data_IF_846077801555
#
_entry.id   IF_846077801555
#
_cell.length_a   1.000
_cell.length_b   1.000
_cell.length_c   1.000
_cell.angle_alpha   90.00
_cell.angle_beta   90.00
_cell.angle_gamma   90.00
#
_symmetry.space_group_name_H-M   'P 1'
#
loop_
_entity.id
_entity.type
_entity.pdbx_description
1 polymer ?
#
# COMPACT_ATOMS: atom_id res chain seq x y z
N UNK A 1 -14.96 -19.60 -18.01
CA UNK A 1 -13.36 -19.83 -17.16
C UNK A 1 -12.41 -19.06 -17.64
N UNK A 2 -12.38 -18.56 -19.08
CA UNK A 2 -11.30 -17.45 -18.90
C UNK A 2 -11.12 -16.16 -18.15
N UNK A 3 -12.08 -15.68 -18.17
CA UNK A 3 -12.36 -14.51 -17.28
C UNK A 3 -11.79 -14.49 -15.83
N UNK A 4 -12.32 -15.75 -15.09
CA UNK A 4 -12.03 -16.02 -13.60
C UNK A 4 -10.36 -15.85 -14.04
N UNK A 5 -9.82 -16.68 -14.53
CA UNK A 5 -8.38 -16.79 -14.90
C UNK A 5 -7.15 -15.48 -15.03
N UNK A 6 -7.72 -14.81 -15.79
CA UNK A 6 -7.71 -13.10 -16.23
C UNK A 6 -7.82 -12.06 -14.92
N UNK A 7 -9.33 -12.08 -14.43
CA UNK A 7 -9.39 -11.19 -13.25
C UNK A 7 -8.22 -12.15 -11.98
N UNK A 8 -7.35 -13.24 -11.97
CA UNK A 8 -6.61 -13.59 -10.99
C UNK A 8 -5.33 -13.22 -11.49
N UNK A 9 -4.88 -13.24 -12.41
CA UNK A 9 -3.85 -12.60 -12.80
C UNK A 9 -3.39 -11.57 -12.51
N UNK A 10 -4.82 -10.53 -13.20
CA UNK A 10 -4.78 -9.19 -12.53
C UNK A 10 -4.41 -9.01 -11.14
N UNK A 11 -5.23 -9.98 -10.19
CA UNK A 11 -5.24 -9.28 -9.21
C UNK A 11 -4.24 -9.75 -7.79
N UNK A 12 -3.47 -10.79 -8.89
CA UNK A 12 -2.12 -11.12 -8.07
C UNK A 12 -0.97 -10.33 -8.59
N UNK A 13 -1.11 -9.95 -9.93
CA UNK A 13 -0.23 -8.50 -10.32
C UNK A 13 -0.75 -7.33 -9.56
N UNK A 14 -1.75 -7.11 -9.67
CA UNK A 14 -1.80 -5.60 -8.78
C UNK A 14 -1.17 -6.18 -7.38
N UNK A 15 -1.69 -7.12 -6.26
CA UNK A 15 -1.24 -7.52 -5.78
C UNK A 15 0.48 -6.75 -4.94
N UNK A 16 1.12 -7.66 -6.22
CA UNK A 16 2.66 -7.03 -5.87
C UNK A 16 2.62 -5.93 -6.07
N UNK A 17 2.28 -5.32 -6.85
CA UNK A 17 2.62 -3.66 -7.67
C UNK A 17 2.06 -2.87 -6.36
N UNK A 18 0.96 -3.15 -5.42
CA UNK A 18 0.58 -2.44 -4.54
C UNK A 18 1.74 -2.78 -3.39
N UNK A 19 2.20 -3.87 -3.09
CA UNK A 19 3.44 -4.09 -1.84
C UNK A 19 4.73 -3.85 -2.38
N UNK A 20 5.31 -3.74 -3.42
CA UNK A 20 6.56 -3.55 -3.44
C UNK A 20 7.03 -2.73 -4.16
N UNK A 21 6.80 -1.79 -5.16
CA UNK A 21 6.97 -0.58 -5.39
C UNK A 21 7.86 0.23 -4.14
N UNK A 22 6.74 0.54 -3.69
CA UNK A 22 6.72 1.77 -2.48
C UNK A 22 7.80 1.32 -1.57
N UNK A 23 7.45 0.16 -1.10
CA UNK A 23 8.43 0.07 0.00
C UNK A 23 9.71 -0.07 -0.49
N UNK A 24 10.32 -0.61 -1.68
CA UNK A 24 11.26 0.05 -2.27
C UNK A 24 11.88 0.67 -2.65
N UNK A 25 10.63 1.59 -2.99
CA UNK A 25 11.30 2.93 -3.27
C UNK A 25 11.49 3.99 -1.81
N UNK A 26 10.64 3.41 -0.69
CA UNK A 26 11.25 3.83 0.45
C UNK A 26 12.28 3.63 1.13
N UNK A 27 12.91 2.57 0.96
CA UNK A 27 14.33 1.41 1.49
C UNK A 27 15.13 2.76 0.65
N UNK A 28 14.96 2.52 -0.62
CA UNK A 28 16.19 3.59 -1.22
C UNK A 28 16.31 5.19 -1.39
N UNK A 29 15.07 6.03 -1.33
CA UNK A 29 15.05 6.82 -0.07
C UNK A 29 15.94 7.06 1.21
N UNK A 30 15.47 6.06 2.14
CA UNK A 30 15.98 6.19 3.45
C UNK A 30 17.80 5.70 3.33
N UNK A 31 17.96 5.21 1.98
CA UNK A 31 19.67 4.64 1.56
C UNK A 31 20.50 6.15 1.34
N UNK A 32 19.72 6.53 0.53
CA UNK A 32 19.48 7.87 -0.04
C UNK A 32 20.04 9.21 1.00
N UNK A 33 19.25 9.06 1.69
CA UNK A 33 19.19 10.52 2.84
C UNK A 33 20.31 10.01 3.91
N UNK A 34 20.71 8.93 4.29
CA UNK A 34 22.05 8.27 4.99
C UNK A 34 23.05 8.60 4.21
N UNK A 35 23.17 8.34 2.79
CA UNK A 35 24.80 8.82 2.39
C UNK A 35 24.82 9.85 1.78
N UNK A 36 23.91 10.38 0.96
CA UNK A 36 24.00 11.54 0.73
C UNK A 36 23.99 12.95 0.84
N UNK A 37 23.03 12.46 2.38
CA UNK A 37 22.20 13.99 3.42
C UNK A 37 20.65 14.22 3.02
N UNK A 38 20.14 14.69 3.33
CA UNK A 38 18.65 15.34 3.19
C UNK A 38 18.66 16.46 2.37
N UNK A 39 19.39 17.27 2.19
CA UNK A 39 19.11 18.30 0.78
C UNK A 39 20.05 18.35 0.16
N UNK A 40 20.14 17.24 -1.11
CA UNK A 40 20.62 17.26 -2.37
C UNK A 40 20.07 16.27 -3.08
N UNK A 41 20.28 17.02 -4.35
CA UNK A 41 19.88 16.96 -5.33
C UNK A 41 19.33 15.47 -6.01
N UNK A 42 20.33 14.28 -5.53
CA UNK A 42 19.98 12.74 -5.47
C UNK A 42 18.95 12.61 -4.29
N UNK A 43 18.53 12.94 -3.22
CA UNK A 43 17.52 12.83 -1.98
C UNK A 43 16.21 13.60 -2.80
N UNK A 44 16.78 14.87 -3.61
CA UNK A 44 15.46 15.03 -3.91
C UNK A 44 14.48 14.36 -5.62
N UNK A 45 15.59 14.08 -5.82
CA UNK A 45 15.36 13.15 -7.01
C UNK A 45 14.65 11.83 -6.63
N UNK A 46 15.01 11.41 -5.48
CA UNK A 46 14.66 10.04 -4.77
C UNK A 46 13.31 9.95 -4.02
N UNK A 47 12.69 11.07 -3.47
CA UNK A 47 11.52 11.88 -2.74
C UNK A 47 10.64 11.69 -3.93
N UNK A 48 10.76 12.29 -5.35
CA UNK A 48 9.77 12.33 -6.83
C UNK A 48 9.53 11.17 -6.84
N UNK A 49 10.83 10.45 -7.26
CA UNK A 49 10.48 8.56 -7.94
C UNK A 49 9.70 8.14 -6.72
N UNK A 50 10.22 8.04 -5.00
CA UNK A 50 9.30 8.09 -4.37
C UNK A 50 7.34 8.10 -4.47
N UNK A 51 6.96 9.16 -4.47
CA UNK A 51 5.80 9.62 -4.96
C UNK A 51 5.15 9.40 -6.08
N UNK A 52 5.73 9.27 -6.99
CA UNK A 52 5.40 8.56 -8.49
C UNK A 52 4.97 7.11 -7.97
N UNK A 53 5.98 6.35 -7.33
CA UNK A 53 5.92 4.66 -6.40
C UNK A 53 4.85 4.56 -5.97
N UNK A 54 4.46 6.05 -4.67
CA UNK A 54 2.91 5.90 -4.32
C UNK A 54 1.83 5.60 -5.21
N UNK A 55 2.05 6.51 -6.35
CA UNK A 55 0.81 7.14 -7.10
C UNK A 55 0.81 5.49 -7.83
N UNK A 56 1.31 4.62 -7.98
CA UNK A 56 1.25 2.79 -8.64
C UNK A 56 1.14 2.12 -7.51
N UNK A 57 1.45 2.21 -6.29
CA UNK A 57 0.80 1.51 -5.37
C UNK A 57 -0.90 1.49 -5.25
N UNK A 58 -1.15 2.45 -4.88
CA UNK A 58 -3.00 3.20 -5.35
C UNK A 58 -3.09 3.04 -6.69
N UNK A 59 -2.71 2.85 -7.68
CA UNK A 59 -3.74 2.72 -8.78
C UNK A 59 -3.72 1.14 -8.64
N UNK A 60 -2.46 0.41 -8.33
CA UNK A 60 -2.58 -0.98 -8.16
C UNK A 60 -3.50 -1.44 -7.01
N UNK A 61 -3.77 -1.04 -5.74
CA UNK A 61 -4.67 -1.05 -5.00
C UNK A 61 -6.20 -1.38 -5.49
N UNK A 62 -6.42 -0.05 -6.26
CA UNK A 62 -7.52 0.02 -7.05
C UNK A 62 -8.17 -0.71 -7.74
N UNK A 63 -7.54 -1.68 -8.60
CA UNK A 63 -7.22 -2.88 -9.48
C UNK A 63 -7.32 -3.94 -8.55
N UNK A 64 -7.03 -3.80 -7.18
CA UNK A 64 -6.51 -5.03 -6.25
C UNK A 64 -8.03 -5.20 -5.98
N UNK A 65 -8.32 -4.36 -5.66
CA UNK A 65 -10.23 -4.10 -5.04
C UNK A 65 -11.25 -4.52 -6.20
N UNK A 66 -11.21 -4.21 -7.45
CA UNK A 66 -11.90 -4.29 -8.51
C UNK A 66 -11.90 -5.46 -9.14
N UNK A 67 -10.90 -6.07 -9.11
CA UNK A 67 -10.12 -7.93 -9.55
C UNK A 67 -10.77 -8.33 -8.13
N UNK A 68 -10.71 -8.19 -6.71
CA UNK A 68 -11.31 -8.98 -5.78
C UNK A 68 -12.73 -9.05 -5.68
N UNK A 69 -13.95 -8.17 -6.18
CA UNK A 69 -14.75 -7.51 -6.03
C UNK A 69 -15.32 -8.49 -7.24
N UNK A 70 -14.80 -8.50 -8.37
CA UNK A 70 -14.97 -9.38 -9.55
C UNK A 70 -14.95 -11.01 -9.69
N UNK A 71 -13.60 -11.04 -8.95
CA UNK A 71 -13.61 -12.74 -8.69
C UNK A 71 -14.73 -13.03 -7.57
N UNK A 72 -15.37 -12.07 -6.41
CA UNK A 72 -16.02 -12.55 -5.28
C UNK A 72 -17.46 -12.61 -6.64
N UNK A 73 -17.92 -11.66 -6.96
CA UNK A 73 -19.38 -11.52 -7.59
C UNK A 73 -19.23 -12.93 -8.46
N UNK A 74 -18.55 -13.15 -9.11
CA UNK A 74 -18.34 -14.55 -10.14
C UNK A 74 -18.55 -15.63 -10.04
N UNK A 75 -17.86 -16.31 -8.63
CA UNK A 75 -17.38 -17.71 -7.99
C UNK A 75 -18.20 -17.71 -6.66
N UNK A 76 -18.08 -16.89 -5.59
CA UNK A 76 -18.72 -16.93 -4.29
C UNK A 76 -19.55 -16.01 -3.80
N UNK A 77 -20.91 -15.96 -3.30
CA UNK A 77 -22.03 -15.41 -2.47
C UNK A 77 -21.26 -14.86 -1.70
N UNK A 78 -22.25 -13.95 -0.98
CA UNK A 78 -21.30 -12.56 -0.16
C UNK A 78 -21.26 -13.32 1.35
N UNK A 79 -21.97 -14.67 1.78
CA UNK A 79 -22.44 -15.39 2.70
C UNK A 79 -21.49 -16.80 2.87
N UNK A 80 -20.18 -16.18 2.59
CA UNK A 80 -19.04 -16.79 2.77
C UNK A 80 -17.96 -16.56 3.79
N UNK A 81 -18.29 -16.67 5.41
CA UNK A 81 -17.44 -16.44 6.59
C UNK A 81 -16.05 -15.83 6.44
N UNK A 82 -14.99 -16.61 5.65
CA UNK A 82 -13.91 -16.05 4.93
C UNK A 82 -13.84 -15.23 4.24
N UNK A 83 -14.86 -14.78 3.35
CA UNK A 83 -14.86 -13.65 2.45
C UNK A 83 -15.45 -12.40 3.30
N UNK A 84 -16.32 -12.43 4.61
CA UNK A 84 -16.85 -12.02 5.45
C UNK A 84 -15.58 -10.97 6.13
N UNK A 85 -14.53 -11.97 6.57
CA UNK A 85 -13.45 -11.37 7.46
C UNK A 85 -12.51 -10.80 6.91
N UNK A 86 -12.38 -11.33 5.43
CA UNK A 86 -11.20 -10.61 4.60
C UNK A 86 -11.74 -9.23 4.44
N UNK A 87 -13.12 -9.26 3.69
CA UNK A 87 -13.97 -8.12 3.78
C UNK A 87 -13.81 -6.94 4.83
N UNK A 88 -13.66 -7.42 5.85
CA UNK A 88 -13.96 -6.69 7.24
C UNK A 88 -12.01 -6.24 7.38
N UNK A 89 -11.14 -7.18 7.33
CA UNK A 89 -9.91 -6.62 7.47
C UNK A 89 -9.85 -5.60 5.86
N UNK A 90 -10.40 -5.71 5.27
CA UNK A 90 -10.15 -5.01 3.82
C UNK A 90 -10.94 -3.37 4.50
N UNK A 91 -11.61 -3.64 4.76
CA UNK A 91 -12.58 -1.82 5.32
C UNK A 91 -11.95 -1.37 6.35
N UNK A 92 -11.37 -2.35 7.54
CA UNK A 92 -11.37 -1.77 8.91
C UNK A 92 -9.73 -1.67 9.04
N UNK A 93 -9.12 -2.15 8.24
CA UNK A 93 -7.44 -2.07 8.40
C UNK A 93 -6.96 -1.25 7.53
N UNK A 94 -6.89 -2.18 5.57
CA UNK A 94 -6.36 -1.57 4.80
C UNK A 94 -7.04 -0.05 4.30
N UNK A 95 -8.50 -0.08 4.06
CA UNK A 95 -9.01 1.27 3.28
C UNK A 95 -8.52 2.36 4.70
N UNK A 96 -9.20 2.01 5.96
CA UNK A 96 -8.15 3.42 6.63
C UNK A 96 -6.78 3.95 6.29
N UNK A 97 -5.96 2.79 6.83
CA UNK A 97 -4.61 3.10 6.24
C UNK A 97 -4.00 3.81 4.91
N UNK A 98 -4.67 3.14 3.95
CA UNK A 98 -4.42 3.73 2.38
C UNK A 98 -5.29 5.04 2.21
N UNK A 99 -5.99 5.23 2.79
CA UNK A 99 -6.86 6.65 3.17
C UNK A 99 -5.54 8.06 3.68
N UNK A 100 -4.96 7.53 4.78
CA UNK A 100 -3.72 8.01 5.31
C UNK A 100 -2.46 8.39 4.30
N UNK A 101 -2.54 6.98 3.99
CA UNK A 101 -1.51 7.63 2.74
C UNK A 101 -1.38 8.36 1.47
N UNK A 102 -2.65 8.34 1.23
CA UNK A 102 -2.72 9.06 -0.52
C UNK A 102 -2.68 10.19 0.60
N UNK A 103 -3.73 10.55 1.55
CA UNK A 103 -3.48 12.24 2.20
C UNK A 103 -2.23 12.67 2.98
N UNK A 104 -1.12 11.72 3.23
CA UNK A 104 0.00 12.60 3.16
C UNK A 104 0.69 12.59 2.53
N UNK A 105 1.03 11.38 1.09
CA UNK A 105 1.60 10.72 0.20
C UNK A 105 1.68 11.81 -0.96
N UNK A 106 0.47 11.93 -1.37
CA UNK A 106 -0.37 12.08 -2.89
C UNK A 106 -0.62 13.87 -2.44
N UNK A 107 -0.91 13.85 -1.20
CA UNK A 107 -1.87 15.26 -1.17
C UNK A 107 -0.80 16.54 -0.39
N UNK A 108 -0.09 15.83 0.68
CA UNK A 108 0.92 16.99 1.27
C UNK A 108 2.32 16.68 1.67
N UNK A 109 2.65 15.71 0.55
CA UNK A 109 4.35 15.47 0.61
C UNK A 109 4.84 16.56 -0.58
N UNK A 110 4.20 16.43 -2.20
CA UNK A 110 4.70 16.44 -3.18
C UNK A 110 4.88 18.31 -3.44
N UNK A 111 3.84 19.13 -2.34
CA UNK A 111 3.95 20.56 -2.56
C UNK A 111 5.68 20.80 -1.93
N UNK A 112 6.35 20.10 -0.88
CA UNK A 112 7.13 20.07 -0.02
C UNK A 112 8.33 19.92 -1.33
N UNK A 113 8.34 18.89 -2.28
CA UNK A 113 9.30 18.45 -3.02
C UNK A 113 9.45 19.08 -4.50
N UNK A 114 8.35 19.67 -4.09
CA UNK A 114 8.14 20.50 -6.11
C UNK A 114 9.35 21.54 -6.41
N UNK A 115 9.96 22.05 -5.21
CA UNK A 115 11.20 22.82 -6.03
C UNK A 115 12.22 21.89 -4.91
N UNK A 116 13.40 22.06 -5.43
CA UNK A 116 14.75 21.63 -4.69
C UNK A 116 14.79 22.78 -3.60
N UNK A 117 14.98 22.13 -2.43
CA UNK A 117 15.18 22.95 -1.33
C UNK A 117 16.54 22.46 -0.41
N UNK A 118 17.62 23.80 -1.00
CA UNK A 118 19.10 23.61 -0.11
C UNK A 118 19.22 23.85 1.01
N UNK A 119 18.47 24.95 1.60
CA UNK A 119 18.03 25.77 2.86
C UNK A 119 18.06 24.80 4.27
N UNK A 120 16.56 24.13 3.61
CA UNK A 120 15.96 23.05 5.19
C UNK A 120 14.47 23.51 5.00
N UNK A 121 13.89 22.89 5.46
CA UNK A 121 12.30 22.66 5.62
C UNK A 121 11.76 23.65 6.92
N UNK A 122 10.94 24.25 6.35
CA UNK A 122 10.44 24.97 7.56
C UNK A 122 9.53 23.95 8.66
N UNK A 123 9.51 24.57 9.78
CA UNK A 123 8.92 23.98 10.67
C UNK A 123 7.42 22.86 10.39
N UNK A 124 6.06 23.56 9.56
CA UNK A 124 5.48 22.85 9.24
C UNK A 124 5.94 21.46 8.47
N UNK A 125 6.57 21.82 7.27
CA UNK A 125 7.02 20.77 6.64
C UNK A 125 7.33 19.80 7.36
N UNK A 126 8.59 19.74 8.28
CA UNK A 126 8.98 18.88 8.10
C UNK A 126 8.35 18.14 9.74
N UNK A 127 7.44 18.73 10.09
CA UNK A 127 6.37 18.25 11.38
C UNK A 127 5.59 16.76 10.35
N UNK A 128 4.93 17.39 9.27
CA UNK A 128 4.78 16.31 8.45
C UNK A 128 5.34 15.68 7.87
N UNK A 129 6.58 15.74 7.17
CA UNK A 129 7.57 14.52 7.14
C UNK A 129 7.56 13.66 8.11
N UNK A 130 8.05 14.15 9.39
CA UNK A 130 8.09 13.13 10.00
C UNK A 130 7.01 12.09 11.05
N UNK A 131 5.49 13.29 10.82
CA UNK A 131 4.66 12.35 10.99
C UNK A 131 4.16 11.41 10.35
N UNK A 132 4.61 11.58 8.76
CA UNK A 132 4.14 10.52 7.44
C UNK A 132 5.43 9.26 7.87
N UNK A 133 6.83 9.53 7.77
CA UNK A 133 7.50 8.75 8.20
C UNK A 133 7.67 7.88 9.40
N UNK A 134 7.49 8.42 9.91
CA UNK A 134 7.47 7.97 11.96
C UNK A 134 6.57 7.04 11.94
N UNK A 135 5.19 7.83 12.12
CA UNK A 135 3.93 7.02 12.59
C UNK A 135 3.25 6.15 11.04
N UNK A 136 2.99 7.12 10.38
CA UNK A 136 2.61 6.05 9.39
C UNK A 136 2.67 5.03 8.49
N UNK A 137 4.36 5.60 7.88
CA UNK A 137 4.68 4.48 7.34
C UNK A 137 5.18 2.99 8.23
N UNK A 138 5.67 3.52 9.75
CA UNK A 138 5.88 2.39 10.50
C UNK A 138 4.71 1.56 10.72
N UNK A 139 3.63 2.25 11.07
CA UNK A 139 2.31 1.73 11.17
C UNK A 139 1.66 0.71 10.44
N UNK A 140 1.96 1.51 8.35
CA UNK A 140 1.99 0.75 7.49
C UNK A 140 2.63 -0.63 7.55
N UNK A 141 4.20 -0.92 7.76
CA UNK A 141 5.02 -1.44 7.77
C UNK A 141 4.61 -2.37 8.27
N UNK A 142 4.04 -2.72 9.59
CA UNK A 142 3.73 -3.05 9.97
C UNK A 142 2.51 -4.20 9.76
N UNK A 143 1.57 -3.22 9.72
CA UNK A 143 -0.24 -3.63 9.54
C UNK A 143 -0.11 -4.45 8.86
N UNK A 144 0.32 -3.61 7.01
CA UNK A 144 -0.01 -3.94 6.02
C UNK A 144 0.70 -5.75 5.54
N UNK A 145 1.55 -5.88 5.81
CA UNK A 145 2.17 -7.38 5.83
C UNK A 145 1.06 -8.21 7.16
N UNK A 146 1.31 -8.12 8.07
CA UNK A 146 0.29 -8.93 9.19
C UNK A 146 -0.90 -8.89 7.94
N UNK A 147 -1.94 -8.01 7.51
CA UNK A 147 -3.26 -8.15 7.35
C UNK A 147 -2.81 -8.82 6.34
N UNK A 148 -2.23 -8.74 5.21
CA UNK A 148 -1.85 -9.60 3.81
C UNK A 148 -1.87 -11.35 4.50
N UNK A 149 -0.37 -11.28 5.17
CA UNK A 149 -0.57 -12.37 5.96
C UNK A 149 -2.27 -13.52 6.41
N UNK A 150 -2.73 -12.46 6.94
CA UNK A 150 -4.03 -13.16 7.79
C UNK A 150 -4.93 -13.39 6.56
N UNK A 151 -4.89 -12.10 5.49
CA UNK A 151 -6.05 -12.64 4.04
C UNK A 151 -5.61 -13.99 3.59
N UNK A 152 -4.09 -13.79 3.29
CA UNK A 152 -3.69 -15.19 2.45
C UNK A 152 -4.00 -16.06 3.51
N UNK A 153 -3.66 -16.76 4.47
CA UNK A 153 -4.40 -17.77 5.57
C UNK A 153 -5.73 -17.93 5.16
N UNK A 154 -6.84 -16.28 5.74
CA UNK A 154 -8.06 -16.84 5.46
C UNK A 154 -8.67 -17.72 3.98
N UNK A 155 -7.71 -17.28 2.72
CA UNK A 155 -7.68 -17.51 1.43
C UNK A 155 -6.98 -19.06 1.76
N UNK A 156 -6.22 -19.64 2.14
CA UNK A 156 -5.79 -20.89 2.31
C UNK A 156 -6.87 -22.13 3.08
N UNK A 157 -7.25 -21.49 4.18
CA UNK A 157 -8.02 -21.78 5.55
C UNK A 157 -9.45 -21.97 4.80
N UNK A 158 -9.89 -21.50 3.56
CA UNK A 158 -10.53 -21.68 3.16
C UNK A 158 -11.28 -23.31 3.10
N UNK A 159 -12.90 -23.41 3.20
CA UNK A 159 -13.38 -24.87 4.13
C UNK A 159 -12.67 -25.90 3.37
N UNK A 160 -11.55 -26.24 3.99
CA UNK A 160 -11.41 -27.58 4.68
C UNK A 160 -11.90 -27.67 6.31
N UNK A 161 -12.32 -26.55 7.10
CA UNK A 161 -13.10 -26.45 8.13
C UNK A 161 -14.31 -27.46 7.73
N UNK A 162 -15.30 -27.85 6.38
CA UNK A 162 -16.26 -28.73 7.00
C UNK A 162 -15.90 -30.09 6.48
N UNK A 163 -14.56 -30.71 7.31
CA UNK A 163 -14.09 -31.95 7.64
C UNK A 163 -14.11 -32.72 9.01
N UNK A 164 -14.03 -31.59 9.73
CA UNK A 164 -13.91 -32.01 11.50
C UNK A 164 -15.38 -31.96 11.80
N UNK A 165 -16.19 -32.61 11.84
CA UNK A 165 -17.41 -32.88 11.82
C UNK A 165 -18.17 -33.26 10.78
#
# INVERSE_FOLDING_TARGET
MDWFIALKIVHIGSLIFWLGPSLGAWLMLGALRKQEGEFTRATHLGYKVFIQMLILEHVAFVFLLISGIGMATLVFGTDQPWLQWKLLIILLVIIPLEIADIWYGNIKLPPIFSQLNTQGYDKLSSTRLHIYHVYITRIAIALIPASVLAIMWLVIAKPNIIRLW
#
